data_IF_627155927243
#
_entry.id   IF_627155927243
#
_cell.length_a   1.000
_cell.length_b   1.000
_cell.length_c   1.000
_cell.angle_alpha   90.00
_cell.angle_beta   90.00
_cell.angle_gamma   90.00
#
_symmetry.space_group_name_H-M   'P 1'
#
loop_
_entity.id
_entity.type
_entity.pdbx_description
1 polymer ?
#
# COMPACT_ATOMS: atom_id res chain seq x y z
N UNK A 1 -2.06 -0.37 8.10
CA UNK A 1 -1.72 -0.99 9.38
C UNK A 1 -0.31 -1.48 9.10
N UNK A 2 0.79 -0.36 9.67
CA UNK A 2 2.15 -0.80 9.70
C UNK A 2 2.67 -2.00 11.00
N UNK A 3 3.72 -2.86 9.98
CA UNK A 3 4.58 -3.98 10.50
C UNK A 3 5.95 -3.72 10.22
N UNK A 4 6.82 -3.68 11.16
CA UNK A 4 7.71 -3.33 10.54
C UNK A 4 8.59 -4.89 10.56
N UNK A 5 9.24 -5.06 8.99
CA UNK A 5 9.48 -6.54 9.19
C UNK A 5 11.24 -6.93 9.70
N UNK A 6 11.20 -7.45 10.65
CA UNK A 6 12.42 -7.86 11.63
C UNK A 6 13.70 -8.60 11.04
N UNK A 7 14.76 -8.23 11.30
CA UNK A 7 15.81 -8.47 11.29
C UNK A 7 16.24 -9.99 11.03
N UNK A 8 16.01 -10.30 12.52
CA UNK A 8 16.31 -11.34 12.71
C UNK A 8 14.99 -12.70 12.18
N UNK A 9 15.27 -13.69 11.61
CA UNK A 9 14.22 -14.71 11.14
C UNK A 9 14.87 -15.97 11.97
N UNK A 10 14.41 -16.33 13.16
CA UNK A 10 14.60 -17.57 13.83
C UNK A 10 14.81 -18.63 12.51
N UNK A 11 15.59 -19.57 12.94
CA UNK A 11 16.31 -20.72 12.19
C UNK A 11 16.36 -20.03 10.96
N UNK A 12 16.93 -18.86 10.33
CA UNK A 12 17.16 -18.86 8.81
C UNK A 12 18.18 -17.54 8.84
N UNK A 13 18.50 -16.70 10.32
CA UNK A 13 19.47 -15.93 10.09
C UNK A 13 19.00 -14.40 10.00
N UNK A 14 20.28 -13.64 9.68
CA UNK A 14 19.83 -11.99 9.82
C UNK A 14 19.74 -11.44 8.67
N UNK A 15 18.67 -10.68 8.12
CA UNK A 15 18.25 -9.85 6.81
C UNK A 15 18.47 -8.29 7.56
N UNK A 16 19.11 -7.39 6.47
CA UNK A 16 18.90 -6.18 6.10
C UNK A 16 17.11 -5.69 5.41
N UNK A 17 16.42 -5.96 5.80
CA UNK A 17 15.52 -5.72 4.85
C UNK A 17 14.88 -4.11 5.42
N UNK A 18 14.93 -3.20 6.42
CA UNK A 18 14.76 -2.25 6.63
C UNK A 18 13.27 -1.60 5.65
N UNK A 19 12.77 -2.35 5.57
CA UNK A 19 11.03 -2.35 5.23
C UNK A 19 10.24 -2.40 5.89
N UNK A 20 9.20 -1.50 5.91
CA UNK A 20 7.64 -1.96 6.47
C UNK A 20 6.93 -2.59 5.83
N UNK A 21 6.01 -3.79 5.88
CA UNK A 21 4.63 -3.96 5.61
C UNK A 21 3.68 -3.39 5.56
N UNK A 22 2.92 -2.92 4.90
CA UNK A 22 1.35 -2.03 5.10
C UNK A 22 0.59 -3.00 4.39
N UNK A 23 -0.21 -2.87 5.33
CA UNK A 23 -1.91 -3.48 5.15
C UNK A 23 -2.88 -2.26 5.11
N UNK A 24 -3.76 -2.46 3.90
CA UNK A 24 -4.57 -1.90 3.92
C UNK A 24 -6.39 -2.20 3.79
N UNK A 25 -7.32 -1.84 4.64
CA UNK A 25 -8.64 -2.23 4.10
C UNK A 25 -9.89 -1.05 4.29
N UNK A 26 -10.70 -0.90 3.05
CA UNK A 26 -11.48 0.06 2.99
C UNK A 26 -12.35 -0.22 3.63
N UNK A 27 -13.11 0.65 4.39
CA UNK A 27 -14.71 0.85 5.23
C UNK A 27 -15.59 0.71 4.76
N UNK A 28 -16.82 -0.41 5.26
CA UNK A 28 -17.82 -0.66 4.32
C UNK A 28 -18.73 0.25 3.78
N UNK A 29 -18.68 1.64 4.15
CA UNK A 29 -19.32 2.92 3.24
C UNK A 29 -18.12 3.11 2.16
N UNK A 30 -17.45 3.50 2.41
CA UNK A 30 -16.33 3.42 0.85
C UNK A 30 -16.03 2.49 -0.03
N UNK A 31 -16.60 1.22 0.32
CA UNK A 31 -17.02 0.01 -0.16
C UNK A 31 -18.10 0.09 -1.23
N UNK A 32 -19.05 0.71 -0.98
CA UNK A 32 -20.11 0.53 -1.98
C UNK A 32 -20.03 2.41 -2.87
N UNK A 33 -19.43 3.24 -1.69
CA UNK A 33 -18.67 4.20 -3.23
C UNK A 33 -17.82 3.26 -4.28
N UNK A 34 -16.94 2.32 -4.28
CA UNK A 34 -15.86 2.00 -5.14
C UNK A 34 -16.81 0.84 -6.13
N UNK A 35 -18.12 0.13 -5.70
CA UNK A 35 -18.47 -0.55 -6.31
C UNK A 35 -19.56 0.37 -7.31
N UNK A 36 -20.11 1.35 -6.97
CA UNK A 36 -20.39 2.38 -7.60
C UNK A 36 -19.88 2.98 -8.58
N UNK A 37 -18.42 2.85 -8.60
CA UNK A 37 -17.53 3.56 -9.37
C UNK A 37 -17.48 5.10 -8.65
N UNK A 38 -17.94 5.75 -7.62
CA UNK A 38 -18.00 7.09 -7.28
C UNK A 38 -16.44 7.28 -6.11
N UNK A 39 -15.68 6.06 -6.45
CA UNK A 39 -14.07 5.99 -5.68
C UNK A 39 -13.42 4.95 -6.26
N UNK A 40 -12.31 5.93 -6.02
CA UNK A 40 -11.25 4.93 -6.65
C UNK A 40 -10.45 3.36 -5.50
N UNK A 41 -10.73 1.91 -6.00
CA UNK A 41 -10.36 1.30 -5.41
C UNK A 41 -8.73 1.12 -4.85
N UNK A 42 -8.44 0.25 -3.74
CA UNK A 42 -6.78 -0.23 -3.67
C UNK A 42 -6.39 -0.78 -4.53
N UNK A 43 -7.06 -1.28 -5.67
CA UNK A 43 -6.56 -1.94 -7.10
C UNK A 43 -5.71 -0.92 -7.64
N UNK A 44 -6.64 0.16 -7.81
CA UNK A 44 -6.19 0.71 -8.90
C UNK A 44 -5.15 2.07 -7.99
N UNK A 45 -4.97 2.08 -6.98
CA UNK A 45 -4.18 3.03 -6.72
C UNK A 45 -2.89 2.88 -6.24
N UNK A 46 -3.32 1.46 -5.66
CA UNK A 46 -1.71 1.10 -4.61
C UNK A 46 -0.64 0.85 -5.68
N UNK A 47 -0.75 -0.10 -6.73
CA UNK A 47 0.09 -0.59 -7.31
C UNK A 47 1.04 0.34 -7.98
N UNK A 48 0.35 1.62 -8.24
CA UNK A 48 1.13 2.51 -8.45
C UNK A 48 1.61 3.24 -7.41
N UNK A 49 1.52 3.90 -6.72
CA UNK A 49 2.10 4.23 -5.33
C UNK A 49 3.15 3.26 -5.19
N UNK A 50 3.18 2.46 -5.54
CA UNK A 50 3.66 1.02 -4.53
C UNK A 50 5.10 1.47 -5.36
N UNK A 51 4.91 1.25 -6.60
CA UNK A 51 6.09 0.84 -7.89
C UNK A 51 6.98 2.50 -8.00
N UNK A 52 6.09 3.70 -7.41
CA UNK A 52 7.14 5.16 -7.29
C UNK A 52 7.83 4.88 -6.49
N UNK A 53 7.93 4.51 -5.24
CA UNK A 53 9.01 4.24 -4.61
C UNK A 53 9.63 3.18 -4.07
N UNK A 54 10.11 2.18 -5.40
CA UNK A 54 10.56 0.98 -5.69
C UNK A 54 9.86 -0.25 -4.53
N UNK A 55 8.72 0.08 -4.32
CA UNK A 55 8.24 -1.34 -3.37
C UNK A 55 7.62 -2.43 -3.88
N UNK A 56 7.24 -3.16 -3.29
CA UNK A 56 6.69 -4.37 -3.41
C UNK A 56 5.11 -4.50 -3.26
N UNK A 57 4.46 -5.12 -4.16
CA UNK A 57 3.19 -5.25 -3.78
C UNK A 57 2.39 -7.08 -3.30
N UNK A 58 2.54 -6.86 -2.61
CA UNK A 58 2.08 -8.26 -1.53
C UNK A 58 0.94 -9.10 -1.81
N UNK A 59 -0.03 -8.71 -2.23
CA UNK A 59 -1.72 -8.49 -2.61
C UNK A 59 -2.86 -7.61 -2.72
N UNK A 60 -2.97 -7.59 -3.29
CA UNK A 60 -4.20 -6.29 -4.18
C UNK A 60 -5.55 -7.01 -4.37
N UNK A 61 -6.65 -6.22 -3.82
CA UNK A 61 -7.77 -6.70 -4.42
C UNK A 61 -8.38 -4.80 -4.14
N UNK A 62 -9.70 -4.69 -4.57
CA UNK A 62 -10.36 -3.63 -4.72
C UNK A 62 -10.36 -2.75 -2.94
N UNK A 63 -10.82 -3.93 -2.02
CA UNK A 63 -11.00 -3.07 -0.91
C UNK A 63 -10.08 -3.45 0.37
N UNK A 64 -8.98 -4.42 -0.25
CA UNK A 64 -8.02 -4.86 1.03
C UNK A 64 -6.26 -5.43 0.20
N UNK A 65 -5.50 -4.59 0.65
CA UNK A 65 -4.45 -4.57 -0.58
C UNK A 65 -3.22 -4.46 0.76
N UNK A 66 -1.80 -5.34 0.11
CA UNK A 66 -0.98 -4.58 0.85
C UNK A 66 0.52 -4.38 0.54
N UNK A 67 1.25 -3.65 0.90
CA UNK A 67 2.59 -3.62 0.02
C UNK A 67 4.02 -3.61 0.98
N UNK A 68 5.25 -3.77 0.90
CA UNK A 68 6.30 -4.07 1.43
C UNK A 68 6.84 -2.74 0.87
N UNK A 69 7.47 -1.66 1.37
CA UNK A 69 8.44 -0.49 1.22
C UNK A 69 9.15 -0.25 2.04
N UNK A 70 10.41 0.09 1.52
CA UNK A 70 11.57 0.64 2.30
C UNK A 70 11.24 1.75 3.53
N UNK A 71 11.93 1.53 4.52
CA UNK A 71 10.98 2.46 5.58
C UNK A 71 11.49 3.90 5.54
N UNK A 72 12.75 4.34 4.60
CA UNK A 72 13.05 5.81 4.68
C UNK A 72 12.09 6.15 3.54
N UNK A 73 11.47 5.47 2.94
CA UNK A 73 10.70 6.00 1.93
C UNK A 73 8.87 6.19 2.12
N UNK A 74 8.54 5.89 3.90
CA UNK A 74 8.03 5.97 4.28
C UNK A 74 6.46 7.58 3.84
N UNK A 75 7.43 8.29 4.10
CA UNK A 75 6.65 9.78 3.97
C UNK A 75 6.34 10.19 2.70
N UNK A 76 7.36 9.68 1.60
CA UNK A 76 7.01 9.62 0.26
C UNK A 76 5.75 8.74 -0.13
N UNK A 77 5.99 7.19 -0.03
CA UNK A 77 4.69 6.63 -0.22
C UNK A 77 3.13 6.95 0.06
N UNK A 78 2.98 7.54 0.82
CA UNK A 78 1.45 8.26 1.71
C UNK A 78 1.51 9.22 1.10
N UNK A 79 2.47 10.67 0.43
CA UNK A 79 2.68 11.62 -0.07
C UNK A 79 1.94 11.13 -1.89
N UNK A 80 2.73 10.07 -2.55
CA UNK A 80 2.59 9.62 -3.96
C UNK A 80 0.64 9.14 -3.79
N UNK A 81 0.87 7.97 -2.52
CA UNK A 81 -0.59 7.35 -2.71
C UNK A 81 -1.78 8.95 -2.53
N UNK A 82 -1.83 9.16 -1.81
CA UNK A 82 -2.48 10.68 -2.13
C UNK A 82 -2.90 10.98 -3.14
N UNK A 83 -1.62 11.52 -4.10
CA UNK A 83 -1.73 12.10 -5.35
C UNK A 83 -2.72 10.39 -6.33
N UNK A 84 -1.94 9.66 -5.87
CA UNK A 84 -2.69 8.24 -7.05
C UNK A 84 -4.74 8.85 -6.69
N UNK A 85 -4.90 8.77 -5.69
CA UNK A 85 -6.11 8.91 -5.15
C UNK A 85 -6.67 10.02 -5.94
N UNK A 86 -5.91 11.54 -5.70
CA UNK A 86 -6.65 12.57 -6.13
C UNK A 86 -6.75 12.47 -7.56
N UNK A 87 -5.55 11.74 -8.24
CA UNK A 87 -5.86 12.31 -9.83
C UNK A 87 -6.75 10.74 -10.45
N UNK A 88 -7.34 9.86 -9.29
CA UNK A 88 -7.84 9.28 -9.59
C UNK A 88 -9.65 9.32 -9.75
N UNK A 89 -9.76 10.36 -8.99
CA UNK A 89 -11.02 11.24 -8.71
C UNK A 89 -11.33 12.51 -9.84
N UNK A 90 -10.36 12.36 -10.52
CA UNK A 90 -10.52 13.53 -11.62
C UNK A 90 -10.93 13.35 -12.92
N UNK A 91 -10.68 12.00 -13.44
CA UNK A 91 -11.09 10.89 -14.05
C UNK A 91 -12.23 10.84 -14.46
#
# INVERSE_FOLDING_TARGET
GFQEIPEQIPGLGTFSFDSFKISMRVPKPLLTNIEAGQAPSLAEVLPAATRKVDGFVDACHPHAAATTIKKERYEEFLDVLEEEIGNSVQS
#
